data_IF_061615237723
#
_entry.id   IF_061615237723
#
_cell.length_a   1.000
_cell.length_b   1.000
_cell.length_c   1.000
_cell.angle_alpha   90.00
_cell.angle_beta   90.00
_cell.angle_gamma   90.00
#
_symmetry.space_group_name_H-M   'P 1'
#
loop_
_entity.id
_entity.type
_entity.pdbx_description
1 polymer ?
#
# COMPACT_ATOMS: atom_id res chain seq x y z
N UNK A 1 -17.86 -41.34 22.35
CA UNK A 1 -17.16 -40.21 22.50
C UNK A 1 -16.55 -39.89 21.03
N UNK A 2 -17.04 -40.93 19.41
CA UNK A 2 -16.23 -40.79 18.43
C UNK A 2 -16.94 -39.66 17.54
N UNK A 3 -18.25 -39.21 17.66
CA UNK A 3 -18.91 -38.22 16.40
C UNK A 3 -18.23 -36.51 16.87
N UNK A 4 -18.20 -36.41 17.89
CA UNK A 4 -17.13 -35.02 18.52
C UNK A 4 -16.02 -35.11 17.57
N UNK A 5 -15.21 -36.15 17.66
CA UNK A 5 -13.99 -35.95 16.76
C UNK A 5 -13.59 -36.29 15.39
N UNK A 6 -14.72 -36.79 14.76
CA UNK A 6 -15.14 -36.88 13.26
C UNK A 6 -16.02 -35.63 13.10
N UNK A 7 -16.56 -34.91 13.70
CA UNK A 7 -16.91 -33.18 13.48
C UNK A 7 -15.61 -32.31 13.05
N UNK A 8 -14.70 -32.59 14.97
CA UNK A 8 -13.72 -31.19 14.29
C UNK A 8 -12.71 -31.99 13.17
N UNK A 9 -12.72 -33.12 13.01
CA UNK A 9 -11.68 -33.78 11.91
C UNK A 9 -12.38 -33.10 10.50
N UNK A 10 -13.46 -33.33 10.14
CA UNK A 10 -14.14 -32.38 8.98
C UNK A 10 -14.13 -31.42 8.87
N UNK A 11 -14.31 -30.28 9.73
CA UNK A 11 -14.27 -29.11 9.84
C UNK A 11 -12.42 -28.55 9.34
N UNK A 12 -12.00 -29.10 9.92
CA UNK A 12 -10.43 -28.76 9.80
C UNK A 12 -9.94 -29.24 8.43
N UNK A 13 -10.73 -30.09 7.85
CA UNK A 13 -9.87 -30.67 6.34
C UNK A 13 -10.82 -29.65 5.45
N UNK A 14 -12.10 -28.91 5.61
CA UNK A 14 -12.72 -28.62 4.71
C UNK A 14 -12.03 -26.87 4.49
N UNK A 15 -11.47 -26.22 6.31
CA UNK A 15 -10.66 -25.30 6.53
C UNK A 15 -9.54 -25.29 5.42
N UNK A 16 -8.71 -26.00 5.38
CA UNK A 16 -7.70 -26.54 5.00
C UNK A 16 -7.81 -26.28 3.66
N UNK A 17 -8.69 -27.20 2.96
CA UNK A 17 -8.94 -27.26 1.74
C UNK A 17 -9.31 -25.79 1.19
N UNK A 18 -9.77 -24.77 1.93
CA UNK A 18 -10.19 -23.87 1.83
C UNK A 18 -9.27 -22.57 1.30
N UNK A 19 -8.63 -22.48 2.56
CA UNK A 19 -7.12 -22.44 2.36
C UNK A 19 -6.24 -22.38 1.31
N UNK A 20 -6.29 -23.61 0.76
CA UNK A 20 -5.71 -24.35 -0.53
C UNK A 20 -6.15 -23.37 -1.58
N UNK A 21 -7.29 -23.63 -2.03
CA UNK A 21 -8.27 -22.34 -3.36
C UNK A 21 -7.51 -21.40 -3.10
N UNK A 22 -7.81 -20.30 -2.09
CA UNK A 22 -7.68 -19.34 -1.78
C UNK A 22 -6.15 -19.28 -1.91
N UNK A 23 -5.26 -19.64 -1.49
CA UNK A 23 -3.76 -19.79 -2.02
C UNK A 23 -3.42 -19.71 -3.25
N UNK A 24 -3.90 -21.12 -3.80
CA UNK A 24 -4.04 -21.27 -5.34
C UNK A 24 -4.01 -20.36 -5.95
N UNK A 25 -5.06 -19.28 -5.98
CA UNK A 25 -5.42 -18.26 -6.69
C UNK A 25 -5.25 -17.10 -6.30
N UNK A 26 -3.69 -17.21 -5.84
CA UNK A 26 -2.84 -15.88 -5.46
C UNK A 26 -3.73 -14.38 -4.34
N UNK A 27 -4.53 -15.08 -3.85
CA UNK A 27 -5.26 -13.75 -3.02
C UNK A 27 -4.16 -13.77 -2.50
N UNK A 28 -3.79 -12.50 -2.32
CA UNK A 28 -3.04 -11.44 -0.71
C UNK A 28 -3.75 -11.66 0.69
N UNK A 29 -2.97 -11.39 1.89
CA UNK A 29 -3.78 -11.16 3.21
C UNK A 29 -4.71 -10.12 3.06
N UNK A 30 -4.68 -9.47 2.01
CA UNK A 30 -6.33 -8.82 2.18
C UNK A 30 -6.90 -8.60 0.91
N UNK A 31 -8.05 -9.18 0.63
CA UNK A 31 -9.14 -9.15 -0.37
C UNK A 31 -10.82 -8.62 -0.63
N UNK A 32 -10.96 -8.72 -1.38
CA UNK A 32 -12.19 -8.31 -1.86
C UNK A 32 -13.40 -9.20 -2.41
N UNK A 33 -14.52 -9.48 -1.53
CA UNK A 33 -15.31 -10.31 -2.36
C UNK A 33 -15.08 -10.92 -3.77
N UNK A 34 -15.45 -9.49 -4.47
CA UNK A 34 -15.40 -10.21 -6.15
C UNK A 34 -14.04 -10.78 -6.50
N UNK A 35 -12.93 -11.07 -5.32
CA UNK A 35 -12.11 -12.19 -6.13
C UNK A 35 -12.10 -13.24 -5.42
N UNK A 36 -12.87 -13.76 -4.53
CA UNK A 36 -13.66 -15.04 -4.62
C UNK A 36 -13.44 -16.09 -6.15
N UNK A 37 -13.77 -15.28 -7.07
CA UNK A 37 -14.13 -16.25 -8.17
C UNK A 37 -12.82 -16.90 -8.57
N UNK A 38 -11.95 -15.97 -8.52
CA UNK A 38 -10.26 -16.91 -9.05
C UNK A 38 -9.96 -18.06 -8.20
N UNK A 39 -10.60 -18.10 -6.96
CA UNK A 39 -10.71 -19.57 -5.96
C UNK A 39 -11.49 -20.50 -6.31
N UNK A 40 -12.50 -20.21 -7.96
CA UNK A 40 -13.87 -20.74 -7.92
C UNK A 40 -15.04 -20.83 -6.56
N UNK A 41 -14.62 -19.59 -5.93
CA UNK A 41 -15.74 -19.38 -4.74
C UNK A 41 -16.16 -18.75 -4.88
N UNK A 42 -17.69 -18.48 -4.16
CA UNK A 42 -18.44 -17.40 -4.18
C UNK A 42 -19.08 -16.66 -3.23
N UNK A 43 -19.60 -15.58 -3.28
CA UNK A 43 -19.65 -14.28 -2.10
C UNK A 43 -20.25 -15.16 -0.82
N UNK A 44 -21.51 -15.93 -1.45
CA UNK A 44 -22.15 -16.69 -0.09
C UNK A 44 -21.53 -17.73 0.61
N UNK A 45 -20.50 -17.80 0.27
CA UNK A 45 -19.75 -18.40 1.25
C UNK A 45 -19.00 -17.94 2.27
N UNK A 46 -18.84 -16.90 2.15
CA UNK A 46 -17.83 -15.67 2.95
C UNK A 46 -18.51 -16.31 4.72
N UNK A 47 -19.79 -16.13 4.76
CA UNK A 47 -20.13 -16.08 5.99
C UNK A 47 -19.95 -17.82 7.03
N UNK A 48 -19.69 -18.48 5.81
CA UNK A 48 -19.19 -19.79 6.18
C UNK A 48 -17.56 -19.71 6.53
N UNK A 49 -17.10 -19.05 5.31
CA UNK A 49 -15.24 -19.05 5.78
C UNK A 49 -15.24 -18.43 7.16
N UNK A 50 -15.52 -17.30 6.98
CA UNK A 50 -15.80 -16.44 8.61
C UNK A 50 -15.66 -17.39 9.48
N UNK A 51 -17.03 -18.24 10.10
CA UNK A 51 -17.29 -19.26 10.83
C UNK A 51 -16.28 -20.13 11.39
N UNK A 52 -15.81 -20.56 10.08
CA UNK A 52 -14.59 -21.77 10.15
C UNK A 52 -13.06 -21.35 10.31
N UNK A 53 -13.22 -20.03 10.64
CA UNK A 53 -11.83 -18.99 11.05
C UNK A 53 -10.45 -19.02 9.82
N UNK A 54 -10.98 -19.20 8.43
CA UNK A 54 -10.50 -19.60 7.38
C UNK A 54 -10.00 -17.85 6.77
N UNK A 55 -10.94 -16.83 7.31
CA UNK A 55 -10.60 -15.70 6.88
C UNK A 55 -11.55 -14.42 8.11
N UNK A 56 -11.32 -13.44 8.12
CA UNK A 56 -11.72 -12.16 9.08
C UNK A 56 -12.23 -11.36 7.96
N UNK A 57 -13.57 -11.16 8.91
CA UNK A 57 -14.30 -9.84 7.94
C UNK A 57 -13.57 -8.33 8.96
N UNK A 58 -13.01 -7.83 8.22
CA UNK A 58 -12.32 -6.46 8.46
C UNK A 58 -13.46 -5.40 8.43
N UNK A 59 -14.19 -5.12 7.04
CA UNK A 59 -14.63 -4.03 7.23
C UNK A 59 -15.35 -4.31 5.56
N UNK A 60 -16.81 -3.90 5.59
CA UNK A 60 -17.72 -3.84 4.24
C UNK A 60 -16.77 -4.14 2.84
N UNK A 61 -16.58 -4.91 2.43
CA UNK A 61 -16.47 -5.42 1.23
C UNK A 61 -14.55 -5.18 1.30
N UNK A 62 -14.26 -5.98 2.63
CA UNK A 62 -12.71 -6.50 2.42
C UNK A 62 -12.69 -7.43 4.30
N UNK A 63 -11.92 -8.39 3.29
CA UNK A 63 -11.73 -9.96 4.15
C UNK A 63 -10.16 -9.67 4.47
N UNK A 64 -9.66 -10.47 5.40
CA UNK A 64 -8.27 -10.74 5.76
C UNK A 64 -8.23 -12.22 5.71
N UNK A 65 -7.04 -13.02 5.34
CA UNK A 65 -6.43 -14.28 5.61
C UNK A 65 -6.56 -14.67 6.57
N UNK A 66 -6.72 -15.77 7.67
CA UNK A 66 -6.45 -15.92 9.26
C UNK A 66 -5.17 -16.18 9.53
N UNK A 67 -4.72 -16.91 8.40
CA UNK A 67 -3.11 -17.76 8.23
C UNK A 67 -1.90 -16.73 7.32
N UNK A 68 -2.56 -15.66 6.79
CA UNK A 68 -1.75 -14.94 6.43
C UNK A 68 -0.51 -14.08 7.68
N UNK A 69 0.47 -13.88 7.60
CA UNK A 69 1.51 -13.19 8.54
C UNK A 69 1.27 -12.34 8.48
N UNK A 70 1.03 -11.12 9.89
CA UNK A 70 1.13 -9.42 9.75
C UNK A 70 2.45 -9.27 9.35
N UNK A 71 3.06 -8.07 8.68
CA UNK A 71 4.25 -7.65 9.27
C UNK A 71 3.68 -6.10 9.23
N UNK A 72 5.38 -5.48 9.72
CA UNK A 72 5.18 -3.80 9.48
C UNK A 72 3.89 -2.97 8.20
N UNK A 73 3.60 -3.69 6.99
CA UNK A 73 2.97 -2.91 5.85
C UNK A 73 1.83 -3.84 5.84
N UNK A 74 1.22 -4.17 6.91
CA UNK A 74 -0.10 -4.74 6.95
C UNK A 74 -1.06 -3.72 6.59
N UNK A 75 -1.45 -2.46 7.48
CA UNK A 75 -1.82 -1.44 6.94
C UNK A 75 -1.98 -0.35 5.60
N UNK A 76 -0.62 -0.69 4.81
CA UNK A 76 -0.68 -0.82 3.47
C UNK A 76 -1.62 -1.27 2.83
N UNK A 77 -0.73 -3.14 3.00
CA UNK A 77 -1.69 -3.97 2.32
C UNK A 77 -3.33 -3.89 2.26
N UNK A 78 -3.70 -3.64 3.42
CA UNK A 78 -5.56 -3.39 3.79
C UNK A 78 -5.70 -2.29 2.97
N UNK A 79 -5.08 -0.70 2.81
CA UNK A 79 -5.36 0.42 2.60
C UNK A 79 -5.18 0.47 0.50
N UNK A 80 -4.49 -0.81 0.25
CA UNK A 80 -4.30 -0.64 -0.86
C UNK A 80 -5.05 -2.03 -1.66
N UNK A 81 -5.57 -2.79 -0.89
CA UNK A 81 -6.76 -3.64 -1.79
C UNK A 81 -8.20 -2.98 -1.13
N UNK A 82 -8.38 -1.83 0.00
CA UNK A 82 -9.68 -1.25 -0.34
C UNK A 82 -9.76 -0.67 -1.27
N UNK A 83 -8.71 0.54 -1.60
CA UNK A 83 -8.55 1.40 -3.05
C UNK A 83 -7.55 1.24 -4.11
N UNK A 84 -7.91 -0.10 -4.88
CA UNK A 84 -6.93 -0.80 -6.01
C UNK A 84 -5.86 -0.12 -6.51
N UNK A 85 -7.22 0.98 -7.26
CA UNK A 85 -6.52 2.24 -7.72
C UNK A 85 -5.87 3.45 -7.32
N UNK A 86 -5.30 2.75 -6.27
CA UNK A 86 -4.33 4.21 -5.24
C UNK A 86 -3.08 3.99 -5.63
N UNK A 87 -2.00 4.98 -4.89
CA UNK A 87 -0.69 4.89 -5.13
C UNK A 87 -0.09 5.54 -3.74
N UNK A 88 0.56 4.48 -2.97
CA UNK A 88 1.03 4.63 -1.90
C UNK A 88 1.82 5.68 -2.32
N UNK A 89 2.19 6.89 -1.40
CA UNK A 89 3.13 8.36 -1.56
C UNK A 89 3.78 8.79 -0.18
N UNK A 90 4.18 10.29 -0.25
CA UNK A 90 4.51 11.09 0.96
C UNK A 90 5.31 10.09 1.69
N UNK A 91 5.02 10.38 2.94
CA UNK A 91 5.39 9.63 4.00
C UNK A 91 5.18 7.96 4.35
N UNK A 92 4.30 7.40 3.78
CA UNK A 92 4.12 5.99 3.71
C UNK A 92 5.27 5.45 2.73
N UNK A 93 5.45 6.65 1.59
CA UNK A 93 6.32 5.47 0.36
C UNK A 93 8.16 6.01 0.90
N UNK A 94 7.79 7.00 1.97
CA UNK A 94 9.33 7.19 2.72
C UNK A 94 9.78 6.24 3.30
N UNK A 95 8.79 5.64 4.11
CA UNK A 95 9.01 4.58 5.11
C UNK A 95 9.33 3.03 3.98
N UNK A 96 8.79 3.30 3.21
CA UNK A 96 8.80 1.85 2.36
C UNK A 96 10.45 1.98 1.64
N UNK A 97 10.41 2.75 1.43
CA UNK A 97 12.16 2.70 0.61
C UNK A 97 13.02 3.41 1.45
N UNK A 98 12.96 3.02 3.02
CA UNK A 98 14.03 3.49 4.42
C UNK A 98 14.20 4.27 4.19
N UNK A 99 13.90 6.08 3.63
CA UNK A 99 14.19 7.26 3.76
C UNK A 99 13.85 8.17 4.46
N UNK A 100 14.76 8.70 5.39
CA UNK A 100 14.03 9.57 6.51
C UNK A 100 13.77 8.68 7.85
N UNK A 101 13.54 9.38 8.74
CA UNK A 101 12.86 8.50 10.22
C UNK A 101 11.75 8.75 10.65
N UNK A 102 10.68 8.68 9.53
CA UNK A 102 9.31 9.15 9.55
C UNK A 102 8.78 7.70 10.10
N UNK A 103 7.81 7.37 11.07
CA UNK A 103 7.20 6.69 11.61
C UNK A 103 5.91 7.57 11.38
N UNK A 104 5.02 7.38 9.97
CA UNK A 104 3.82 7.98 10.04
C UNK A 104 2.56 7.14 10.19
N UNK A 105 1.71 7.69 11.65
CA UNK A 105 1.26 7.28 12.19
C UNK A 105 -0.48 7.26 10.73
N UNK A 106 -0.31 7.69 10.18
CA UNK A 106 -1.94 7.76 8.48
C UNK A 106 -0.68 6.91 6.83
N UNK A 107 -1.26 5.85 7.05
CA UNK A 107 -1.43 5.58 5.13
C UNK A 107 -1.34 6.62 4.13
N UNK A 108 -0.79 7.33 3.22
CA UNK A 108 -0.85 8.37 2.37
C UNK A 108 -0.90 7.59 1.16
N UNK A 109 -1.97 8.06 0.69
CA UNK A 109 -2.60 7.31 -0.68
C UNK A 109 -3.02 8.88 -2.00
N UNK A 110 -1.96 8.56 -3.03
CA UNK A 110 -2.95 9.45 -4.07
C UNK A 110 -3.85 8.50 -4.96
N UNK A 111 -4.84 9.32 -5.03
CA UNK A 111 -5.84 8.88 -5.95
C UNK A 111 -6.25 10.24 -6.91
N UNK A 112 -6.83 9.41 -8.34
CA UNK A 112 -6.83 10.32 -9.51
C UNK A 112 -7.84 11.49 -8.75
N UNK A 113 -7.50 12.66 -9.48
CA UNK A 113 -8.12 14.03 -9.07
C UNK A 113 -9.54 14.05 -8.97
N UNK A 114 -10.30 13.20 -9.94
CA UNK A 114 -11.65 13.28 -9.97
C UNK A 114 -12.14 12.31 -9.14
N UNK A 115 -11.83 10.96 -8.64
CA UNK A 115 -12.01 9.84 -7.67
C UNK A 115 -12.45 10.43 -6.10
N UNK A 116 -13.71 9.01 -5.82
CA UNK A 116 -14.26 10.15 -4.41
C UNK A 116 -12.94 9.57 -3.57
N UNK A 117 -13.33 9.86 -2.59
CA UNK A 117 -12.08 9.83 -1.52
C UNK A 117 -12.83 8.06 -0.67
N UNK A 118 -11.38 7.28 -0.53
CA UNK A 118 -12.40 6.31 0.32
C UNK A 118 -13.01 6.01 2.16
N UNK A 119 -14.09 5.79 2.11
CA UNK A 119 -14.33 6.19 3.05
C UNK A 119 -13.82 4.32 4.21
N UNK A 120 -12.39 4.41 4.56
CA UNK A 120 -12.09 3.46 5.77
C UNK A 120 -12.53 3.87 7.38
N UNK A 121 -13.15 2.85 7.77
CA UNK A 121 -13.19 3.07 8.71
C UNK A 121 -12.16 3.00 10.39
N UNK A 122 -11.91 1.81 10.02
CA UNK A 122 -10.05 0.93 10.91
C UNK A 122 -8.96 1.93 10.25
N UNK A 123 -8.56 2.27 9.39
CA UNK A 123 -7.52 3.14 9.04
C UNK A 123 -8.20 4.46 8.48
N UNK A 124 -7.47 6.13 8.44
CA UNK A 124 -7.90 7.24 8.42
C UNK A 124 -7.02 7.30 7.44
N UNK A 125 -6.66 7.19 6.05
CA UNK A 125 -5.86 7.25 4.77
C UNK A 125 -5.72 8.90 4.92
N UNK A 126 -4.38 9.49 4.88
CA UNK A 126 -4.14 10.71 4.47
C UNK A 126 -4.12 10.69 2.80
N UNK A 127 -5.17 11.37 2.37
CA UNK A 127 -5.63 11.13 0.76
C UNK A 127 -5.00 12.71 -0.07
N UNK A 128 -4.29 12.10 -0.90
CA UNK A 128 -3.72 13.45 -1.97
C UNK A 128 -4.21 13.16 -3.33
N UNK A 129 -4.25 13.84 -4.44
CA UNK A 129 -5.07 13.84 -5.58
C UNK A 129 -4.11 14.33 -5.91
N UNK A 130 -3.66 13.88 -7.34
CA UNK A 130 -2.92 13.67 -8.38
C UNK A 130 -3.64 13.27 -9.68
N UNK A 131 -2.93 14.38 -10.46
CA UNK A 131 -3.33 14.54 -11.99
C UNK A 131 -2.07 14.16 -13.11
N UNK A 132 -2.79 14.01 -14.50
CA UNK A 132 -1.51 14.42 -15.32
C UNK A 132 -0.27 13.85 -15.08
N UNK A 133 0.77 14.23 -15.38
CA UNK A 133 2.09 13.73 -14.81
C UNK A 133 2.41 12.90 -13.51
N UNK A 134 1.70 13.76 -12.86
CA UNK A 134 1.82 13.37 -11.41
C UNK A 134 0.85 12.06 -10.55
N UNK A 135 0.35 11.59 -11.77
CA UNK A 135 -0.26 10.24 -11.34
C UNK A 135 0.53 9.09 -12.20
N UNK A 136 1.46 8.91 -13.31
CA UNK A 136 2.07 8.42 -14.01
C UNK A 136 3.57 8.63 -13.61
N UNK A 137 3.83 9.32 -13.66
CA UNK A 137 5.42 9.49 -13.84
C UNK A 137 6.31 8.90 -12.34
N UNK A 138 7.24 8.53 -12.69
CA UNK A 138 8.12 7.90 -11.73
C UNK A 138 6.97 6.77 -10.53
N UNK A 139 6.36 6.04 -10.99
CA UNK A 139 5.45 5.24 -9.94
C UNK A 139 5.58 3.33 -10.30
N UNK A 140 5.86 2.87 -9.36
CA UNK A 140 6.17 1.58 -9.60
C UNK A 140 4.95 0.85 -9.06
N UNK A 141 5.14 -0.53 -9.72
CA UNK A 141 4.09 -1.52 -9.51
C UNK A 141 4.53 -2.70 -8.50
N UNK A 142 3.86 -2.34 -6.77
CA UNK A 142 4.85 -3.29 -5.93
C UNK A 142 3.79 -4.18 -5.35
N UNK A 143 4.04 -4.94 -4.26
CA UNK A 143 2.66 -5.52 -3.43
C UNK A 143 2.94 -5.35 -2.06
N UNK A 144 2.62 -5.22 -1.08
CA UNK A 144 2.15 -5.71 0.10
C UNK A 144 1.65 -6.64 0.69
N UNK A 145 2.28 -7.86 1.60
CA UNK A 145 1.19 -9.21 1.80
C UNK A 145 0.54 -9.72 0.56
N UNK A 146 1.12 -10.18 -0.35
CA UNK A 146 0.54 -10.30 -1.65
C UNK A 146 -0.14 -9.64 -2.12
N UNK A 147 -1.20 -8.32 -1.80
CA UNK A 147 -1.62 -7.50 -2.06
C UNK A 147 -1.11 -6.15 -2.84
N UNK A 148 -1.52 -6.58 -4.63
CA UNK A 148 -0.96 -5.63 -5.18
C UNK A 148 -0.88 -3.93 -5.25
N UNK A 149 -0.53 -3.43 -5.75
CA UNK A 149 -0.20 -1.59 -5.16
C UNK A 149 0.77 -0.84 -6.25
N UNK A 150 0.50 0.29 -6.00
CA UNK A 150 1.65 0.74 -6.47
C UNK A 150 2.29 2.00 -5.55
N UNK A 151 3.35 2.25 -5.76
CA UNK A 151 4.01 3.05 -5.00
C UNK A 151 4.77 4.22 -5.70
N UNK A 152 5.00 5.65 -5.51
CA UNK A 152 5.94 6.56 -6.15
C UNK A 152 7.32 6.08 -5.74
N UNK A 153 8.50 5.86 -6.84
CA UNK A 153 9.70 5.79 -6.63
C UNK A 153 10.76 6.45 -5.78
N UNK A 154 11.32 6.32 -5.41
CA UNK A 154 12.74 6.74 -4.17
C UNK A 154 12.76 8.87 -4.75
N UNK A 155 13.59 8.86 -6.07
CA UNK A 155 13.48 10.53 -6.79
C UNK A 155 12.02 10.59 -6.58
N UNK A 156 11.28 10.11 -7.00
CA UNK A 156 9.68 10.51 -6.92
C UNK A 156 9.39 11.49 -5.30
N UNK A 157 9.68 10.30 -4.73
CA UNK A 157 8.70 10.89 -3.54
C UNK A 157 9.85 11.86 -2.85
N UNK A 158 11.07 12.09 -2.96
CA UNK A 158 12.00 13.07 -2.58
C UNK A 158 11.20 14.16 -2.93
N UNK A 159 11.04 13.93 -4.58
CA UNK A 159 10.47 15.60 -5.15
C UNK A 159 9.01 15.85 -4.80
N UNK A 160 8.23 14.78 -4.27
CA UNK A 160 7.19 14.97 -3.63
C UNK A 160 6.77 15.40 -2.63
N UNK A 161 7.53 15.48 -1.44
CA UNK A 161 7.92 15.74 -0.56
C UNK A 161 8.44 17.67 -0.14
N UNK A 162 8.95 17.72 -1.30
CA UNK A 162 9.34 19.21 -1.63
C UNK A 162 7.97 20.03 -2.10
N UNK A 163 7.30 19.26 -3.40
CA UNK A 163 5.94 19.72 -4.15
C UNK A 163 5.05 19.55 -3.07
N UNK A 164 4.80 19.45 -2.19
CA UNK A 164 3.39 18.93 -1.33
C UNK A 164 4.56 19.21 0.18
N UNK A 165 5.04 20.02 0.34
CA UNK A 165 5.63 20.55 1.85
C UNK A 165 4.36 20.70 2.52
N UNK A 166 3.76 21.58 2.53
CA UNK A 166 2.84 22.24 2.99
C UNK A 166 1.82 21.09 3.77
N UNK A 167 1.80 19.94 3.35
CA UNK A 167 1.39 18.82 3.37
C UNK A 167 2.39 17.80 4.65
N UNK A 168 3.69 17.73 4.19
CA UNK A 168 4.24 17.10 5.10
C UNK A 168 5.17 17.62 5.93
N UNK A 169 5.73 18.82 6.12
CA UNK A 169 6.60 19.72 6.54
C UNK A 169 7.74 20.15 5.57
N UNK A 170 8.42 21.63 5.86
CA UNK A 170 9.34 21.69 5.49
C UNK A 170 10.70 20.42 5.55
N UNK A 171 10.77 20.48 6.88
CA UNK A 171 11.77 19.48 7.41
C UNK A 171 11.89 17.81 7.13
N UNK A 172 10.83 17.64 6.86
CA UNK A 172 10.76 16.81 6.16
C UNK A 172 11.48 16.06 4.76
N UNK A 173 10.77 17.43 3.63
CA UNK A 173 11.80 17.25 2.84
C UNK A 173 13.10 17.30 2.59
N UNK A 174 13.55 18.25 3.27
CA UNK A 174 15.20 18.62 3.53
C UNK A 174 15.73 17.01 4.15
N UNK A 175 15.35 16.42 5.16
CA UNK A 175 15.67 15.35 5.76
C UNK A 175 16.07 14.37 4.53
N UNK A 176 14.44 13.93 3.71
CA UNK A 176 14.64 13.18 3.20
C UNK A 176 15.38 13.09 1.76
N UNK A 177 15.83 14.46 1.35
CA UNK A 177 16.67 14.68 0.53
C UNK A 177 18.07 14.34 0.79
N UNK A 178 18.30 14.71 1.85
CA UNK A 178 19.76 14.35 2.55
C UNK A 178 19.63 12.97 3.30
N UNK A 179 18.89 12.33 3.39
CA UNK A 179 19.10 10.75 3.82
C UNK A 179 19.34 10.18 2.63
N UNK A 180 18.14 10.50 1.44
CA UNK A 180 18.55 9.58 0.27
C UNK A 180 19.65 9.60 -0.50
N UNK A 181 20.26 10.78 -0.48
CA UNK A 181 21.63 10.68 -1.00
C UNK A 181 22.99 10.50 -0.15
N UNK A 182 22.80 10.57 1.07
CA UNK A 182 23.83 10.24 1.96
C UNK A 182 23.90 8.55 1.63
N UNK A 183 22.28 7.96 1.62
CA UNK A 183 22.49 6.58 1.69
C UNK A 183 22.41 6.08 0.11
N UNK A 184 23.10 7.04 -0.85
CA UNK A 184 22.78 6.18 -2.30
C UNK A 184 21.58 6.02 -2.53
N UNK A 185 20.43 6.11 -2.40
CA UNK A 185 19.44 5.54 -2.83
C UNK A 185 18.74 6.31 -4.14
N UNK A 186 19.37 7.37 -4.13
CA UNK A 186 18.74 8.70 -5.46
C UNK A 186 20.34 8.83 -5.70
N UNK A 187 20.10 9.60 -6.60
CA UNK A 187 20.85 10.72 -7.59
C UNK A 187 20.80 11.94 -7.95
N UNK A 188 21.69 13.02 -7.88
CA UNK A 188 20.67 13.80 -8.37
C UNK A 188 20.56 14.25 -9.62
N UNK A 189 21.25 13.21 -10.32
CA UNK A 189 20.46 13.21 -11.90
C UNK A 189 18.72 13.06 -11.70
N UNK A 190 19.22 11.55 -10.80
CA UNK A 190 17.05 11.21 -11.13
C UNK A 190 15.99 12.47 -10.71
N UNK A 191 16.52 13.10 -9.71
CA UNK A 191 16.15 14.00 -8.86
C UNK A 191 15.98 15.46 -10.00
N UNK A 192 16.90 15.32 -10.62
CA UNK A 192 16.12 16.38 -11.85
C UNK A 192 15.74 16.05 -12.90
N UNK A 193 15.52 15.23 -13.33
CA UNK A 193 15.16 14.06 -14.23
C UNK A 193 13.37 14.53 -13.80
N UNK A 194 13.39 13.55 -12.06
CA UNK A 194 11.47 13.94 -11.83
C UNK A 194 11.54 15.64 -11.96
N UNK A 195 12.14 16.84 -11.33
CA UNK A 195 12.06 17.71 -11.33
C UNK A 195 11.53 18.78 -12.60
N UNK A 196 12.48 18.22 -13.54
CA UNK A 196 12.11 18.60 -15.16
C UNK A 196 10.37 18.44 -15.30
N UNK A 197 9.92 17.32 -15.27
CA UNK A 197 9.07 16.71 -15.30
C UNK A 197 7.72 17.10 -14.14
N UNK A 198 7.72 17.10 -13.03
CA UNK A 198 7.16 17.52 -11.80
C UNK A 198 8.17 18.60 -10.51
N UNK A 199 7.61 19.73 -11.52
CA UNK A 199 8.60 21.07 -10.92
C UNK A 199 8.10 21.71 -9.58
N UNK A 200 9.46 21.81 -8.49
CA UNK A 200 9.56 22.07 -7.57
C UNK A 200 10.67 23.08 -7.60
N UNK A 201 10.03 24.61 -6.76
CA UNK A 201 11.55 25.64 -7.17
C UNK A 201 12.52 25.29 -5.99
N UNK A 202 11.82 24.67 -4.60
CA UNK A 202 12.74 24.75 -3.49
C UNK A 202 13.47 23.27 -3.89
N UNK A 203 13.29 22.23 -4.50
CA UNK A 203 13.94 21.19 -4.79
C UNK A 203 14.95 21.80 -5.93
N UNK A 204 14.63 22.31 -7.30
CA UNK A 204 15.80 23.00 -8.08
C UNK A 204 16.52 24.03 -7.40
N UNK A 205 16.58 24.49 -6.47
CA UNK A 205 17.40 25.56 -5.88
C UNK A 205 18.37 24.47 -4.95
N UNK A 206 18.07 23.79 -4.50
CA UNK A 206 18.66 22.16 -3.69
C UNK A 206 19.95 21.61 -4.36
N UNK A 207 19.12 21.46 -6.04
CA UNK A 207 20.04 21.00 -6.78
C UNK A 207 21.20 21.67 -7.07
N UNK A 208 20.89 22.58 -7.54
CA UNK A 208 21.77 23.73 -8.09
C UNK A 208 22.74 24.08 -7.15
N UNK A 209 22.93 23.87 -6.17
CA UNK A 209 23.80 24.59 -4.66
C UNK A 209 24.61 22.69 -4.90
N UNK A 210 24.36 21.99 -5.17
CA UNK A 210 24.85 20.77 -4.63
C UNK A 210 25.62 20.37 -6.82
N UNK A 211 25.04 21.03 -7.59
CA UNK A 211 25.76 20.82 -8.91
C UNK A 211 27.27 21.37 -8.77
N UNK A 212 27.63 22.15 -7.88
CA UNK A 212 28.66 22.98 -8.42
C UNK A 212 29.10 22.33 -7.01
#
# INVERSE_FOLDING_TARGET
MDDKYAYISRHHLAADRANERLHAAGLGAFFRPSQLSEAGLTPDQLPSLVRRRVVEHVTRGLYRLLDAESTENSSLAMACARVPNSIVCLLSALRVHGIGSQAPAHVWLGIPHKARPPRLRRLRPRIVRFSGPAWTYGVKDVEFEGVPARITGRARTVADCFRLERLVGPEIAIEALRDALRKRLVTIAELSRVEEVLPSRRLRAHLEIRSI
#
